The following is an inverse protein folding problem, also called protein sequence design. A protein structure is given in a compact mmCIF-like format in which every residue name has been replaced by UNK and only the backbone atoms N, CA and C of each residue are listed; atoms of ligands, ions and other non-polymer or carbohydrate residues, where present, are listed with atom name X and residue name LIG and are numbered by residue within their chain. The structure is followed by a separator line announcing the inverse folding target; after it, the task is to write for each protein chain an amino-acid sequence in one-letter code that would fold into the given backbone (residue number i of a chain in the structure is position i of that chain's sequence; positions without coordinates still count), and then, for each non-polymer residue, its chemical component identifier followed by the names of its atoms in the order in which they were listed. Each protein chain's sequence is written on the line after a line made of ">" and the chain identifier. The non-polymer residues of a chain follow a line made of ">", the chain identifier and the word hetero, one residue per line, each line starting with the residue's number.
data_IF_328015081286
#
_entry.id   IF_328015081286
#
_cell.length_a   1.000
_cell.length_b   1.000
_cell.length_c   1.000
_cell.angle_alpha   90.00
_cell.angle_beta   90.00
_cell.angle_gamma   90.00
#
_symmetry.space_group_name_H-M   'P 1'
#
loop_
_entity.id
_entity.type
_entity.pdbx_description
1 polymer ?
#
# COMPACT_ATOMS: atom_id res chain seq x y z
N UNK A 1 -17.04 -0.39 2.00
CA UNK A 1 -17.68 -1.54 2.59
C UNK A 1 -17.34 -2.87 2.01
N UNK A 2 -16.45 -2.63 0.50
CA UNK A 2 -15.13 -3.26 0.21
C UNK A 2 -14.22 -3.40 1.15
N UNK A 3 -13.52 -2.80 1.62
CA UNK A 3 -12.43 -2.42 2.37
C UNK A 3 -13.09 -3.28 3.82
N UNK A 4 -14.11 -2.91 4.43
CA UNK A 4 -14.35 -3.31 5.50
C UNK A 4 -14.81 -4.99 5.52
N UNK A 5 -15.79 -5.43 4.50
CA UNK A 5 -15.75 -6.77 4.70
C UNK A 5 -14.27 -7.40 3.89
N UNK A 6 -13.22 -7.17 3.39
CA UNK A 6 -11.93 -7.68 3.22
C UNK A 6 -11.27 -7.71 4.24
N UNK A 7 -11.14 -6.56 4.82
CA UNK A 7 -10.47 -6.52 6.51
C UNK A 7 -11.01 -7.53 7.78
N UNK A 8 -12.85 -7.53 7.56
CA UNK A 8 -13.05 -9.26 8.32
C UNK A 8 -12.53 -10.26 7.37
N UNK A 9 -12.58 -10.33 6.59
CA UNK A 9 -11.67 -12.02 5.98
C UNK A 9 -10.27 -12.17 6.18
N UNK A 10 -10.01 -11.09 6.17
CA UNK A 10 -8.22 -11.22 6.10
C UNK A 10 -8.18 -11.18 7.64
N UNK A 11 -8.61 -10.58 8.62
CA UNK A 11 -8.77 -10.90 10.13
C UNK A 11 -8.93 -12.22 10.60
N UNK A 12 -10.44 -12.28 10.34
CA UNK A 12 -10.57 -14.37 10.65
C UNK A 12 -9.82 -15.49 9.75
N UNK A 13 -9.25 -15.30 8.57
CA UNK A 13 -8.21 -15.98 7.81
C UNK A 13 -6.95 -16.02 8.49
N UNK A 14 -6.34 -15.29 9.32
CA UNK A 14 -5.47 -14.99 10.59
C UNK A 14 -5.54 -16.03 11.50
N UNK A 15 -6.84 -16.78 12.13
CA UNK A 15 -6.86 -17.54 13.49
C UNK A 15 -6.33 -18.55 13.22
N UNK A 16 -5.38 -19.36 13.47
CA UNK A 16 -5.13 -20.18 13.88
C UNK A 16 -6.03 -21.47 13.39
N UNK A 17 -6.95 -21.88 13.63
CA UNK A 17 -7.97 -23.01 13.36
C UNK A 17 -8.34 -22.42 11.81
N UNK A 18 -8.30 -21.29 11.35
CA UNK A 18 -8.61 -21.25 9.76
C UNK A 18 -7.27 -21.36 9.08
N UNK A 19 -6.57 -20.67 9.31
CA UNK A 19 -5.10 -20.84 8.69
C UNK A 19 -4.50 -21.76 8.45
N UNK A 20 -4.52 -23.13 9.34
CA UNK A 20 -4.20 -23.95 9.44
C UNK A 20 -4.16 -25.44 8.13
N UNK A 21 -5.41 -24.88 7.66
CA UNK A 21 -6.19 -25.30 6.71
C UNK A 21 -6.34 -24.43 5.60
N UNK A 22 -5.56 -22.98 5.40
CA UNK A 22 -5.53 -22.30 3.89
C UNK A 22 -5.08 -22.97 3.08
N UNK A 23 -5.76 -22.94 1.71
CA UNK A 23 -4.51 -22.93 0.93
C UNK A 23 -2.99 -21.69 0.60
N UNK A 24 -3.50 -20.86 0.97
CA UNK A 24 -3.04 -19.85 0.78
C UNK A 24 -1.79 -19.36 1.71
N UNK A 25 -2.04 -20.14 3.22
CA UNK A 25 -0.88 -19.80 4.28
C UNK A 25 0.57 -19.76 3.68
N UNK A 26 1.04 -20.00 2.97
CA UNK A 26 2.44 -20.02 2.41
C UNK A 26 3.04 -19.25 1.13
N UNK A 27 3.74 -18.56 1.04
CA UNK A 27 4.55 -17.70 0.07
C UNK A 27 4.42 -18.64 -1.17
N UNK A 28 3.86 -17.18 -2.30
CA UNK A 28 3.87 -15.94 -2.21
C UNK A 28 2.43 -15.45 -1.90
N UNK A 29 1.42 -16.64 -1.62
CA UNK A 29 0.03 -15.72 -1.07
C UNK A 29 -0.05 -14.98 0.11
N UNK A 30 1.03 -15.85 1.22
CA UNK A 30 0.76 -14.98 2.53
C UNK A 30 1.65 -13.42 2.31
N UNK A 31 2.58 -13.56 1.55
CA UNK A 31 3.23 -12.06 1.77
C UNK A 31 1.97 -10.93 0.80
N UNK A 32 1.07 -11.58 -0.15
CA UNK A 32 0.58 -10.83 -0.95
C UNK A 32 -1.08 -10.17 0.15
N UNK A 33 -1.25 -11.40 1.02
CA UNK A 33 -1.93 -11.31 2.01
C UNK A 33 -2.28 -9.85 3.25
N UNK A 34 -0.50 -10.30 3.44
CA UNK A 34 0.04 -9.53 4.59
C UNK A 34 0.56 -8.63 4.18
N UNK A 35 0.44 -7.87 2.81
CA UNK A 35 0.79 -6.38 2.65
C UNK A 35 -0.62 -5.84 2.53
N UNK A 36 -1.64 -6.33 2.24
CA UNK A 36 -2.80 -5.67 1.32
C UNK A 36 -3.78 -5.74 2.63
N UNK A 37 -3.75 -6.78 4.16
CA UNK A 37 -4.16 -6.43 5.07
C UNK A 37 -3.79 -5.10 5.95
N UNK A 38 -2.29 -4.72 5.53
CA UNK A 38 -2.31 -3.35 6.14
C UNK A 38 -2.47 -2.03 4.91
N UNK A 39 -2.17 -2.33 3.82
CA UNK A 39 -2.58 -1.26 3.03
C UNK A 39 -3.72 -0.99 3.01
N UNK A 40 -4.95 -2.16 2.49
CA UNK A 40 -6.20 -1.81 2.36
C UNK A 40 -6.85 -0.58 3.13
N UNK A 41 -7.12 -1.20 4.73
CA UNK A 41 -7.37 -0.46 5.89
C UNK A 41 -6.76 1.00 5.95
N UNK A 42 -5.54 1.59 5.68
CA UNK A 42 -4.76 2.64 5.91
C UNK A 42 -5.40 3.33 4.55
N UNK A 43 -5.50 2.72 3.41
CA UNK A 43 -6.19 3.77 2.79
C UNK A 43 -7.99 4.41 2.32
N UNK A 44 -8.51 2.98 2.98
CA UNK A 44 -9.96 3.15 3.39
C UNK A 44 -9.95 4.28 4.34
N UNK A 45 -9.28 4.64 5.59
CA UNK A 45 -8.86 5.13 7.12
C UNK A 45 -9.09 6.45 6.24
N UNK A 46 -7.52 6.77 5.12
CA UNK A 46 -7.07 7.95 4.71
C UNK A 46 -8.18 8.62 3.39
N UNK A 47 -9.26 7.76 2.83
CA UNK A 47 -10.43 8.59 2.36
C UNK A 47 -11.57 8.43 2.97
N UNK A 48 -11.72 7.70 4.32
CA UNK A 48 -12.46 8.34 5.36
C UNK A 48 -12.70 9.87 6.22
N UNK A 49 -11.56 9.75 6.05
CA UNK A 49 -11.16 11.24 7.20
C UNK A 49 -11.22 12.22 6.03
N UNK A 50 -11.77 12.15 4.87
CA UNK A 50 -12.56 13.54 3.88
C UNK A 50 -13.85 13.36 4.09
N UNK A 51 -14.55 12.39 4.33
CA UNK A 51 -15.96 11.75 4.24
C UNK A 51 -16.65 13.53 5.19
N UNK A 52 -15.93 13.81 6.20
CA UNK A 52 -16.55 15.22 7.13
C UNK A 52 -16.32 16.26 6.16
N UNK A 53 -15.82 16.04 5.30
CA UNK A 53 -15.57 17.47 4.12
C UNK A 53 -16.08 17.41 2.96
N UNK A 54 -16.89 16.34 3.18
CA UNK A 54 -18.19 16.25 2.06
C UNK A 54 -19.40 16.85 2.64
N UNK A 55 -19.34 17.62 2.66
CA UNK A 55 -20.80 18.49 2.84
C UNK A 55 -21.80 18.37 1.51
N UNK A 56 -23.07 18.37 2.82
CA UNK A 56 -24.41 17.89 1.66
C UNK A 56 -24.61 18.98 1.13
N UNK A 57 -24.47 20.69 1.34
CA UNK A 57 -24.97 21.38 0.46
C UNK A 57 -24.24 22.43 -0.31
N UNK A 58 -22.66 21.78 -0.15
CA UNK A 58 -21.79 22.76 -1.25
C UNK A 58 -21.42 21.82 -2.37
N UNK A 59 -21.39 22.14 -3.72
CA UNK A 59 -21.13 21.19 -4.58
C UNK A 59 -19.43 21.00 -4.07
N UNK A 60 -19.54 19.55 -4.10
CA UNK A 60 -17.40 19.07 -3.92
C UNK A 60 -16.75 19.51 -4.86
N UNK A 61 -15.95 20.07 -4.96
CA UNK A 61 -14.45 20.11 -5.91
C UNK A 61 -14.51 18.70 -6.37
N UNK A 62 -14.61 18.87 -7.92
CA UNK A 62 -14.38 17.55 -8.97
C UNK A 62 -13.13 16.97 -8.79
N UNK A 63 -12.06 18.00 -8.61
CA UNK A 63 -10.61 17.61 -8.11
C UNK A 63 -10.62 16.38 -6.67
N UNK A 64 -11.47 16.87 -5.86
CA UNK A 64 -11.95 15.74 -4.91
C UNK A 64 -12.37 14.72 -4.79
N UNK A 65 -13.38 14.35 -5.16
CA UNK A 65 -14.28 13.34 -5.86
C UNK A 65 -13.15 12.18 -6.93
N UNK A 66 -12.33 13.17 -7.91
CA UNK A 66 -11.26 12.18 -8.39
C UNK A 66 -10.75 11.76 -7.50
N UNK A 67 -10.02 12.21 -6.81
CA UNK A 67 -8.98 11.77 -5.67
C UNK A 67 -9.60 10.57 -4.50
N UNK A 68 -10.93 10.86 -4.55
CA UNK A 68 -11.62 9.52 -3.67
C UNK A 68 -11.85 8.60 -4.61
N UNK A 69 -12.51 8.85 -5.64
CA UNK A 69 -12.73 7.67 -6.81
C UNK A 69 -11.65 7.00 -7.21
N UNK A 70 -10.02 7.49 -6.92
CA UNK A 70 -9.03 6.94 -7.27
C UNK A 70 -8.42 5.91 -5.93
N UNK A 71 -8.65 6.76 -4.76
CA UNK A 71 -8.11 5.80 -3.70
C UNK A 71 -9.24 4.32 -3.29
N UNK A 72 -10.75 4.76 -3.83
CA UNK A 72 -11.31 3.43 -3.98
C UNK A 72 -10.77 2.34 -4.73
N UNK A 73 -10.56 3.33 -6.00
CA UNK A 73 -10.27 2.29 -6.90
C UNK A 73 -8.82 1.34 -6.39
N UNK A 74 -7.75 2.09 -6.01
CA UNK A 74 -6.53 1.54 -5.70
C UNK A 74 -6.85 0.46 -4.52
N UNK A 75 -7.93 1.03 -3.51
CA UNK A 75 -8.15 -0.11 -2.64
C UNK A 75 -8.37 -1.50 -3.13
N UNK A 76 -9.71 -1.17 -4.14
CA UNK A 76 -10.16 -2.42 -4.87
C UNK A 76 -9.31 -3.11 -5.99
N UNK A 77 -7.96 -2.75 -6.46
CA UNK A 77 -7.41 -3.56 -7.06
C UNK A 77 -6.12 -4.34 -6.15
N UNK A 78 -5.82 -3.30 -5.08
CA UNK A 78 -5.12 -4.61 -3.66
C UNK A 78 -6.07 -5.16 -3.34
N UNK A 79 -7.32 -5.40 -2.86
CA UNK A 79 -8.47 -6.46 -2.49
C UNK A 79 -8.48 -7.48 -4.08
N UNK A 80 -8.78 -6.93 -5.10
CA UNK A 80 -8.31 -7.66 -6.59
C UNK A 80 -7.05 -8.26 -6.28
N UNK A 81 -5.90 -8.14 -6.03
CA UNK A 81 -4.58 -8.86 -6.16
C UNK A 81 -4.75 -9.74 -5.41
N UNK A 82 -5.18 -9.73 -3.99
CA UNK A 82 -5.37 -10.78 -2.69
C UNK A 82 -6.32 -11.87 -3.38
N UNK A 83 -7.35 -11.46 -3.72
CA UNK A 83 -8.22 -12.48 -4.16
C UNK A 83 -8.16 -13.40 -5.44
N UNK A 84 -7.33 -12.71 -6.24
CA UNK A 84 -6.30 -12.92 -7.17
C UNK A 84 -5.44 -14.42 -6.84
N UNK A 85 -4.63 -13.38 -5.77
CA UNK A 85 -4.06 -14.84 -5.21
C UNK A 85 -4.02 -16.23 -4.55
N UNK A 86 -5.38 -15.65 -3.70
CA UNK A 86 -6.30 -16.87 -3.03
C UNK A 86 -7.01 -17.79 -4.08
N UNK A 87 -7.74 -17.05 -5.09
CA UNK A 87 -7.95 -18.25 -6.67
C UNK A 87 -6.76 -19.00 -6.98
N UNK A 88 -5.40 -18.19 -7.43
CA UNK A 88 -4.55 -18.94 -8.13
C UNK A 88 -3.97 -20.46 -7.03
N UNK A 89 -3.83 -20.12 -5.85
CA UNK A 89 -3.78 -20.63 -4.67
C UNK A 89 -4.54 -22.49 -4.68
N UNK A 90 -6.02 -22.23 -4.72
CA UNK A 90 -7.11 -23.24 -5.00
C UNK A 90 -7.02 -23.99 -6.24
N UNK A 91 -6.52 -22.92 -7.04
CA UNK A 91 -6.24 -23.37 -8.69
C UNK A 91 -5.61 -24.46 -8.58
N UNK A 92 -4.08 -24.04 -8.06
CA UNK A 92 -3.17 -25.00 -8.35
C UNK A 92 -2.96 -25.90 -6.95
N UNK A 93 -4.07 -25.73 -6.17
CA UNK A 93 -3.56 -26.77 -5.35
C UNK A 93 -2.76 -26.77 -4.33
N UNK A 94 -2.06 -25.60 -3.83
CA UNK A 94 -1.30 -25.12 -3.06
C UNK A 94 -1.59 -26.16 -1.52
N UNK A 95 -0.68 -26.85 -1.09
CA UNK A 95 -0.91 -27.49 0.28
C UNK A 95 -1.81 -27.92 0.33
N UNK A 96 -2.38 -28.83 -0.95
CA UNK A 96 -3.35 -30.04 -0.61
C UNK A 96 -3.33 -30.48 0.55
N UNK A 97 -1.84 -31.17 0.79
CA UNK A 97 -2.30 -32.08 1.90
C UNK A 97 -2.20 -31.74 3.22
N UNK A 98 -2.84 -30.43 3.21
CA UNK A 98 -2.80 -29.55 4.56
C UNK A 98 -4.73 -28.87 4.63
N UNK A 99 -5.29 -29.46 3.66
CA UNK A 99 -6.86 -28.85 3.27
C UNK A 99 -7.21 -29.87 4.63
N UNK A 100 -8.46 -29.39 4.85
CA UNK A 100 -9.41 -29.87 6.01
C UNK A 100 -11.02 -29.11 5.78
N UNK A 101 -11.35 -29.41 6.85
CA UNK A 101 -13.20 -29.71 6.83
C UNK A 101 -13.67 -27.72 6.59
N UNK A 102 -12.44 -26.56 6.89
CA UNK A 102 -12.52 -25.26 6.60
C UNK A 102 -12.36 -24.68 5.17
N UNK A 103 -11.33 -25.16 4.47
CA UNK A 103 -10.61 -25.08 3.33
C UNK A 103 -12.19 -24.74 2.30
N UNK A 104 -12.97 -25.95 2.18
CA UNK A 104 -14.47 -25.46 1.03
C UNK A 104 -15.09 -24.39 1.83
N UNK A 105 -15.15 -23.88 2.70
CA UNK A 105 -15.82 -22.35 3.95
C UNK A 105 -15.17 -21.17 2.95
N UNK A 106 -13.59 -21.12 3.18
CA UNK A 106 -12.62 -20.46 2.57
C UNK A 106 -12.73 -20.56 1.11
N UNK A 107 -12.76 -21.52 0.39
CA UNK A 107 -13.19 -21.00 -1.15
C UNK A 107 -14.73 -20.37 -1.66
N UNK A 108 -15.90 -21.05 -0.54
CA UNK A 108 -16.88 -20.30 -0.68
C UNK A 108 -16.98 -18.67 -0.18
N UNK A 109 -16.31 -18.47 0.81
CA UNK A 109 -16.37 -17.21 0.68
C UNK A 109 -15.41 -15.99 0.36
N UNK A 110 -14.88 -16.47 -0.42
CA UNK A 110 -13.97 -15.61 -1.58
C UNK A 110 -14.76 -15.44 -3.08
N UNK A 111 -16.22 -16.47 -3.05
CA UNK A 111 -17.34 -15.71 -4.23
C UNK A 111 -17.57 -14.58 -3.39
N UNK A 112 -18.38 -14.24 -2.96
CA UNK A 112 -18.57 -12.56 -2.26
C UNK A 112 -17.51 -11.16 -1.93
N UNK A 113 -16.84 -11.89 -2.17
CA UNK A 113 -15.36 -10.73 -2.06
C UNK A 113 -15.24 -10.20 -3.83
N UNK A 114 -15.05 -11.68 -4.37
CA UNK A 114 -15.22 -11.61 -5.61
C UNK A 114 -15.81 -10.58 -6.64
N UNK A 115 -17.40 -11.06 -6.47
CA UNK A 115 -18.74 -10.02 -6.65
C UNK A 115 -18.54 -8.61 -6.10
N UNK A 116 -18.40 -8.39 -5.19
CA UNK A 116 -18.19 -6.71 -4.44
C UNK A 116 -17.15 -6.03 -5.45
N UNK A 117 -15.41 -6.50 -5.55
CA UNK A 117 -14.60 -6.17 -6.41
C UNK A 117 -14.95 -5.63 -7.45
N UNK A 118 -15.96 -7.07 -8.61
CA UNK A 118 -16.38 -6.60 -10.07
C UNK A 118 -17.24 -5.70 -10.21
N UNK A 119 -18.46 -5.68 -9.05
CA UNK A 119 -19.21 -4.62 -9.07
C UNK A 119 -18.47 -2.48 -8.70
N UNK A 120 -17.68 -3.56 -7.71
CA UNK A 120 -16.76 -2.04 -7.82
C UNK A 120 -16.51 -1.78 -8.92
N UNK A 121 -15.73 -2.43 -9.72
CA UNK A 121 -14.43 -2.21 -10.57
C UNK A 121 -15.80 -1.52 -11.96
N UNK A 122 -16.81 -2.36 -12.01
CA UNK A 122 -18.01 -1.28 -13.00
C UNK A 122 -18.68 -0.43 -12.75
N UNK A 123 -18.81 -0.11 -11.38
CA UNK A 123 -19.42 1.16 -11.11
C UNK A 123 -18.42 2.03 -11.22
N UNK A 124 -17.01 2.47 -10.61
CA UNK A 124 -16.23 3.05 -10.47
C UNK A 124 -16.43 3.39 -12.36
N UNK A 125 -15.97 2.19 -13.01
CA UNK A 125 -16.07 2.26 -14.78
C UNK A 125 -17.25 3.53 -15.53
N UNK A 126 -17.95 3.29 -15.15
CA UNK A 126 -19.37 3.89 -14.94
C UNK A 126 -19.29 5.30 -14.19
N UNK A 127 -18.82 5.20 -13.23
CA UNK A 127 -18.89 7.10 -12.57
C UNK A 127 -17.73 7.61 -13.68
N UNK A 128 -16.37 6.98 -13.99
CA UNK A 128 -15.76 7.44 -14.73
C UNK A 128 -15.84 8.30 -15.50
N UNK A 129 -16.45 7.31 -16.65
CA UNK A 129 -17.26 7.72 -18.02
C UNK A 129 -18.13 9.10 -17.61
N UNK A 130 -19.27 9.69 -16.43
CA UNK A 130 -19.22 10.66 -16.26
C UNK A 130 -18.92 11.95 -16.18
N UNK A 131 -17.36 11.66 -15.37
CA UNK A 131 -16.72 12.70 -14.94
C UNK A 131 -16.60 13.96 -16.56
N UNK A 132 -16.16 14.90 -16.02
CA UNK A 132 -15.54 15.91 -17.33
C UNK A 132 -14.15 15.44 -17.15
N UNK A 133 -13.43 15.81 -18.49
CA UNK A 133 -11.89 15.65 -18.59
C UNK A 133 -11.16 16.43 -17.85
N UNK A 134 -10.54 15.66 -17.52
CA UNK A 134 -8.96 16.91 -16.25
C UNK A 134 -8.69 18.09 -17.06
N UNK A 135 -9.36 19.00 -16.79
CA UNK A 135 -7.81 20.25 -16.83
C UNK A 135 -6.79 20.02 -16.75
N UNK A 136 -5.86 20.22 -17.60
CA UNK A 136 -4.41 19.97 -16.82
C UNK A 136 -3.47 21.33 -17.05
N UNK A 137 -4.69 22.29 -16.75
CA UNK A 137 -3.61 23.90 -16.82
C UNK A 137 -4.17 24.22 -15.35
N UNK A 138 -5.19 23.59 -14.69
CA UNK A 138 -5.32 24.27 -13.45
C UNK A 138 -4.31 23.25 -12.38
N UNK A 139 -3.77 24.12 -11.21
CA UNK A 139 -3.07 23.82 -10.22
C UNK A 139 -3.61 22.38 -9.60
N UNK A 140 -2.66 21.76 -9.62
CA UNK A 140 -3.37 19.91 -8.95
C UNK A 140 -3.60 20.33 -7.37
N UNK A 141 -4.75 20.41 -6.82
CA UNK A 141 -5.51 20.21 -5.31
C UNK A 141 -5.09 19.13 -5.21
N UNK A 142 -4.07 19.04 -3.62
CA UNK A 142 -3.22 17.81 -3.54
C UNK A 142 -3.94 17.74 -1.79
N UNK A 143 -3.83 16.42 -1.38
CA UNK A 143 -4.55 16.18 -0.28
C UNK A 143 -4.12 16.66 1.13
N UNK A 144 -2.53 17.94 1.19
CA UNK A 144 -1.87 18.25 2.10
C UNK A 144 -3.06 19.51 2.11
N UNK A 145 -3.72 20.26 1.19
CA UNK A 145 -4.38 21.29 1.14
C UNK A 145 -6.03 21.17 2.36
N UNK A 146 -5.90 19.87 2.04
CA UNK A 146 -7.46 19.52 2.85
C UNK A 146 -7.30 19.47 3.85
N UNK A 147 -5.75 19.44 4.82
CA UNK A 147 -6.02 19.17 6.53
C UNK A 147 -5.91 20.62 7.22
N UNK A 148 -5.90 22.09 6.82
CA UNK A 148 -6.34 22.84 7.34
C UNK A 148 -8.24 22.95 8.07
N UNK A 149 -8.61 22.78 6.79
CA UNK A 149 -10.40 22.64 7.03
C UNK A 149 -10.44 21.47 7.73
N UNK A 150 -9.64 20.32 7.77
CA UNK A 150 -10.28 19.34 8.50
C UNK A 150 -10.00 19.23 10.49
N UNK A 151 -8.73 19.69 10.06
CA UNK A 151 -8.67 20.01 11.56
C UNK A 151 -9.49 20.79 11.92
N UNK A 152 -9.59 22.39 11.46
CA UNK A 152 -11.09 23.28 12.19
C UNK A 152 -12.13 22.18 12.08
N UNK A 153 -13.10 21.73 11.21
CA UNK A 153 -14.24 20.56 11.45
C UNK A 153 -13.69 19.37 12.41
N UNK A 154 -12.63 18.87 12.92
CA UNK A 154 -12.28 18.27 13.78
C UNK A 154 -12.26 18.93 15.52
N UNK A 155 -11.77 20.14 15.30
CA UNK A 155 -11.34 20.62 16.20
C UNK A 155 -12.80 21.33 17.18
N UNK A 156 -13.73 21.81 15.86
CA UNK A 156 -15.16 22.28 16.54
C UNK A 156 -15.74 21.33 17.07
N UNK A 157 -15.56 19.64 16.65
CA UNK A 157 -16.22 18.45 17.34
C UNK A 157 -15.17 18.26 18.79
N UNK A 158 -14.53 18.78 19.46
CA UNK A 158 -13.94 18.67 20.45
C UNK A 158 -14.67 19.14 21.80
N UNK A 159 -14.85 18.75 23.00
CA UNK A 159 -15.36 19.43 24.12
C UNK A 159 -14.67 20.83 24.58
N UNK A 160 -15.17 21.61 24.59
CA UNK A 160 -14.72 23.42 24.95
C UNK A 160 -13.70 23.16 26.20
N UNK A 161 -13.32 21.95 26.90
CA UNK A 161 -12.25 21.82 27.80
C UNK A 161 -11.03 21.79 27.13
N UNK A 162 -10.81 21.05 26.16
CA UNK A 162 -9.46 20.46 26.00
C UNK A 162 -9.16 21.44 24.48
N UNK A 163 -10.15 22.60 24.09
CA UNK A 163 -10.00 23.16 22.84
C UNK A 163 -9.56 24.69 22.70
N UNK A 164 -9.23 25.22 23.89
CA UNK A 164 -8.54 26.67 23.86
C UNK A 164 -6.72 26.21 24.18
N UNK A 165 -6.53 25.31 23.87
CA UNK A 165 -4.89 24.79 24.37
C UNK A 165 -3.91 25.46 23.15
N UNK A 166 -4.49 25.01 21.59
CA UNK A 166 -3.77 25.01 20.72
C UNK A 166 -4.53 25.34 19.10
N UNK A 167 -3.86 26.43 18.51
CA UNK A 167 -4.31 26.55 17.35
C UNK A 167 -3.30 25.47 16.16
N UNK A 168 -3.98 24.53 16.16
CA UNK A 168 -3.59 23.90 14.95
C UNK A 168 -3.85 24.36 13.35
N UNK A 169 -3.39 25.90 13.53
CA UNK A 169 -3.17 26.27 12.35
C UNK A 169 -1.89 25.92 11.25
N UNK A 170 -1.85 25.16 10.59
CA UNK A 170 -0.95 24.45 9.70
C UNK A 170 -0.60 25.49 8.85
N UNK A 171 0.52 26.60 8.90
CA UNK A 171 0.77 27.76 8.13
C UNK A 171 1.47 27.10 6.55
N UNK A 172 0.71 27.74 5.93
CA UNK A 172 1.43 27.63 4.57
C UNK A 172 3.26 27.55 4.40
N UNK A 173 3.97 27.65 5.21
CA UNK A 173 5.21 27.63 5.32
C UNK A 173 5.23 26.26 6.15
N UNK A 174 4.80 25.49 6.29
CA UNK A 174 4.48 23.90 7.18
C UNK A 174 4.08 22.95 5.55
N UNK A 175 3.15 23.47 5.00
CA UNK A 175 2.85 22.71 3.89
C UNK A 175 3.67 23.02 2.53
N UNK A 176 3.96 23.88 2.91
CA UNK A 176 4.92 23.95 1.33
C UNK A 176 6.48 23.58 1.95
N UNK A 177 6.86 23.47 3.17
CA UNK A 177 8.25 22.14 3.54
C UNK A 177 7.86 21.10 3.45
N UNK A 178 6.27 20.44 3.44
CA UNK A 178 6.23 19.07 3.67
C UNK A 178 5.97 18.82 1.88
N UNK A 179 5.72 19.92 1.06
CA UNK A 179 5.58 19.41 -0.33
C UNK A 179 6.76 19.25 -0.58
N UNK A 180 7.83 20.07 -0.39
CA UNK A 180 9.15 20.19 -0.83
C UNK A 180 10.12 19.23 0.00
N UNK A 181 9.83 18.84 1.11
CA UNK A 181 10.69 17.51 1.51
C UNK A 181 9.75 16.00 1.66
N UNK A 182 8.56 15.87 1.02
CA UNK A 182 7.44 14.89 0.76
C UNK A 182 8.16 13.24 1.13
N UNK A 183 9.32 13.04 -0.15
CA UNK A 183 10.03 12.02 0.23
C UNK A 183 11.02 11.66 0.99
N UNK A 184 11.50 12.82 1.88
CA UNK A 184 12.42 12.24 3.20
C UNK A 184 11.53 12.33 4.04
N UNK A 185 10.53 13.46 4.63
CA UNK A 185 9.30 12.73 5.41
C UNK A 185 9.00 11.64 5.63
N UNK A 186 8.17 11.24 4.52
CA UNK A 186 7.97 9.70 4.01
C UNK A 186 8.84 8.48 4.48
N UNK A 187 10.21 8.58 3.72
CA UNK A 187 11.37 7.78 4.47
C UNK A 187 11.10 7.58 6.01
N UNK A 188 11.03 9.02 6.57
CA UNK A 188 11.34 8.97 8.00
C UNK A 188 10.58 8.34 8.70
N UNK A 189 8.95 9.19 8.46
CA UNK A 189 7.46 8.11 9.02
C UNK A 189 7.64 6.90 8.64
N UNK A 190 8.02 6.30 7.63
CA UNK A 190 8.07 4.88 7.27
C UNK A 190 9.08 4.24 8.46
N UNK A 191 10.27 4.82 8.20
CA UNK A 191 10.74 4.08 9.36
C UNK A 191 10.95 3.89 10.89
N UNK A 192 10.11 5.08 11.35
CA UNK A 192 9.52 5.20 12.47
C UNK A 192 8.80 4.23 12.79
N UNK A 193 7.81 4.48 11.42
CA UNK A 193 6.64 3.48 11.56
C UNK A 193 6.61 1.35 11.53
N UNK A 194 7.89 1.47 11.05
CA UNK A 194 8.46 0.33 10.70
C UNK A 194 9.18 -0.31 12.28
N UNK A 195 10.20 0.76 12.86
CA UNK A 195 10.99 -0.14 14.28
C UNK A 195 9.48 -0.32 15.02
N UNK A 196 9.01 1.01 15.15
CA UNK A 196 6.92 0.71 16.13
C UNK A 196 6.71 -0.44 15.58
N UNK A 197 6.18 -0.91 15.02
CA UNK A 197 5.43 -2.57 14.29
C UNK A 197 6.25 -3.83 14.72
N UNK A 198 7.80 -3.50 14.32
CA UNK A 198 8.56 -4.49 14.08
C UNK A 198 9.08 -5.12 15.80
N UNK A 199 9.26 -3.76 16.54
CA UNK A 199 9.39 -3.88 17.90
C UNK A 199 8.25 -4.62 18.67
N UNK A 200 7.23 -4.12 18.36
CA UNK A 200 5.95 -4.67 19.01
C UNK A 200 5.93 -5.93 18.71
N UNK A 201 5.96 -6.82 17.50
CA UNK A 201 5.99 -8.13 17.20
C UNK A 201 7.12 -8.69 17.50
N UNK A 202 8.26 -8.50 17.64
CA UNK A 202 9.16 -8.93 18.36
C UNK A 202 9.08 -9.08 20.10
N UNK A 203 8.56 -8.21 20.89
CA UNK A 203 7.88 -8.05 22.11
C UNK A 203 6.80 -9.40 22.35
N UNK A 204 5.65 -9.34 21.15
CA UNK A 204 4.55 -10.27 21.04
C UNK A 204 4.85 -11.86 21.12
N UNK A 205 6.00 -12.35 20.04
CA UNK A 205 6.96 -13.55 19.56
C UNK A 205 7.79 -13.88 20.56
N UNK A 206 8.21 -13.06 21.92
CA UNK A 206 9.41 -13.66 22.64
C UNK A 206 10.80 -13.14 22.46
N UNK A 207 10.88 -12.32 21.40
CA UNK A 207 11.95 -11.61 20.81
C UNK A 207 12.93 -12.28 19.59
N UNK A 208 13.18 -11.56 18.53
CA UNK A 208 13.69 -11.90 17.35
C UNK A 208 15.11 -11.79 17.49
N UNK A 209 16.06 -13.10 16.65
CA UNK A 209 17.27 -12.71 16.47
C UNK A 209 17.48 -11.65 15.56
N UNK A 210 18.64 -10.40 15.51
CA UNK A 210 18.82 -9.16 15.11
C UNK A 210 18.78 -9.22 13.97
N UNK A 211 19.39 -10.39 13.07
CA UNK A 211 19.22 -10.50 11.54
C UNK A 211 17.98 -10.61 11.17
N UNK A 212 17.25 -11.43 11.77
CA UNK A 212 15.17 -11.22 11.32
C UNK A 212 14.90 -10.05 11.42
N UNK A 213 15.24 -9.60 12.83
CA UNK A 213 14.35 -7.93 12.82
C UNK A 213 15.01 -7.15 11.88
N UNK A 214 16.78 -7.45 11.02
CA UNK A 214 16.92 -6.70 10.34
C UNK A 214 16.40 -6.63 9.47
N UNK A 215 16.02 -7.95 8.48
CA UNK A 215 15.45 -8.80 7.49
C UNK A 215 13.71 -7.80 7.58
N UNK A 216 12.81 -7.90 8.58
CA UNK A 216 11.57 -8.06 8.86
C UNK A 216 11.31 -6.20 8.74
N UNK A 217 12.72 -5.67 9.21
CA UNK A 217 12.63 -3.85 9.39
C UNK A 217 13.11 -3.27 8.16
N UNK A 218 14.07 -3.85 7.16
CA UNK A 218 14.37 -3.90 5.33
C UNK A 218 12.99 -4.08 4.70
N UNK A 219 11.79 -5.09 5.04
CA UNK A 219 11.08 -5.74 4.13
C UNK A 219 9.70 -4.94 4.15
N UNK A 220 9.59 -4.64 5.38
CA UNK A 220 8.28 -3.29 6.05
C UNK A 220 8.61 -1.66 5.28
N UNK A 221 10.01 -1.56 5.56
CA UNK A 221 9.96 -0.07 5.36
C UNK A 221 10.07 -0.02 3.90
N UNK A 222 10.72 -1.13 2.62
CA UNK A 222 10.84 -0.74 1.68
C UNK A 222 9.52 -0.98 1.19
N UNK A 223 8.66 -2.25 1.15
CA UNK A 223 7.42 -1.90 1.00
C UNK A 223 6.31 -1.07 1.27
N UNK A 224 6.44 0.10 2.52
CA UNK A 224 5.38 0.82 3.16
C UNK A 224 5.81 2.04 2.68
N UNK A 225 7.34 2.37 2.35
CA UNK A 225 7.74 3.32 1.53
C UNK A 225 7.58 3.70 0.07
N UNK A 226 7.28 2.10 -0.90
CA UNK A 226 7.14 1.91 -1.89
C UNK A 226 5.85 2.24 -2.02
N UNK A 227 5.20 1.55 -1.45
CA UNK A 227 3.68 2.02 -1.42
C UNK A 227 3.38 3.15 -1.27
N UNK A 228 3.40 4.07 -0.36
CA UNK A 228 3.72 5.52 0.08
C UNK A 228 3.54 6.02 -1.17
N UNK A 229 4.85 6.27 -2.05
CA UNK A 229 5.26 6.84 -2.93
C UNK A 229 4.17 6.49 -4.31
N UNK A 230 3.93 4.99 -4.38
CA UNK A 230 3.04 4.50 -5.68
C UNK A 230 1.76 5.56 -5.19
N UNK A 231 0.97 5.20 -4.09
CA UNK A 231 -0.05 5.82 -3.45
C UNK A 231 0.07 7.42 -3.69
N UNK A 232 1.29 8.03 -3.40
CA UNK A 232 1.09 9.66 -3.56
C UNK A 232 0.94 10.00 -5.07
N UNK A 233 1.11 8.66 -6.14
CA UNK A 233 1.83 9.42 -7.36
C UNK A 233 0.23 8.91 -7.92
N UNK A 234 -0.39 7.77 -7.52
CA UNK A 234 -1.72 7.46 -8.03
C UNK A 234 -2.74 8.79 -7.45
N UNK A 235 -2.76 9.06 -6.18
CA UNK A 235 -3.73 9.42 -5.43
C UNK A 235 -3.57 11.76 -5.74
N UNK A 236 -2.25 11.84 -5.80
CA UNK A 236 -1.51 12.87 -5.31
C UNK A 236 -1.86 13.65 -4.26
N UNK A 237 -2.04 13.04 -3.02
CA UNK A 237 -1.51 13.11 -1.60
C UNK A 237 -1.00 14.65 -1.52
N UNK A 238 0.32 14.13 -2.03
CA UNK A 238 1.03 16.13 -2.16
C UNK A 238 1.69 16.21 -3.34
N UNK A 239 1.24 17.60 -3.85
CA UNK A 239 1.67 17.80 -4.92
C UNK A 239 3.53 18.33 -4.86
N UNK A 240 4.59 17.35 -5.34
CA UNK A 240 5.67 17.50 -5.22
C UNK A 240 5.99 18.52 -6.76
N UNK A 241 7.08 19.08 -6.09
CA UNK A 241 7.30 20.14 -6.76
C UNK A 241 8.06 19.60 -8.33
N UNK A 242 7.83 20.21 -9.47
CA UNK A 242 8.69 19.62 -10.52
C UNK A 242 10.46 19.24 -10.56
N UNK A 243 11.16 18.03 -10.28
CA UNK A 243 12.24 17.52 -9.90
C UNK A 243 12.81 17.62 -11.07
N UNK A 244 14.31 17.61 -11.67
CA UNK A 244 15.24 17.42 -12.42
C UNK A 244 15.07 16.42 -13.25
N UNK A 245 15.76 15.65 -14.07
CA UNK A 245 15.38 14.82 -14.80
C UNK A 245 16.35 13.58 -13.50
N UNK A 246 17.28 13.42 -13.47
CA UNK A 246 18.37 13.11 -12.84
C UNK A 246 17.53 12.37 -11.47
N UNK A 247 16.71 13.45 -10.95
CA UNK A 247 15.86 13.32 -9.45
C UNK A 247 14.55 12.60 -9.59
N UNK A 248 14.38 12.81 -10.91
CA UNK A 248 13.27 11.98 -11.42
C UNK A 248 13.57 10.57 -11.44
N UNK A 249 14.42 9.90 -12.25
CA UNK A 249 14.52 8.75 -12.39
C UNK A 249 15.31 8.07 -11.07
N UNK A 250 16.06 8.50 -10.41
CA UNK A 250 16.16 8.27 -8.89
C UNK A 250 15.06 7.78 -7.98
N UNK A 251 13.96 8.77 -8.65
CA UNK A 251 13.02 8.22 -7.48
C UNK A 251 12.35 7.27 -8.36
N UNK A 252 12.03 7.01 -9.77
CA UNK A 252 11.00 6.33 -10.13
C UNK A 252 12.09 4.83 -9.59
N UNK A 253 13.33 4.96 -9.52
CA UNK A 253 14.50 3.59 -9.62
C UNK A 253 14.25 3.31 -7.70
N UNK A 254 14.55 4.02 -7.06
CA UNK A 254 13.93 4.00 -5.24
C UNK A 254 12.80 3.42 -4.96
N UNK A 255 11.75 3.60 -5.89
CA UNK A 255 10.41 3.36 -5.51
C UNK A 255 10.75 1.70 -6.09
N UNK A 256 10.55 1.73 -7.47
CA UNK A 256 10.68 0.45 -7.93
C UNK A 256 11.41 -0.76 -7.57
N UNK A 257 12.47 -0.07 -6.74
CA UNK A 257 13.62 -1.23 -5.98
C UNK A 257 12.74 -1.40 -4.63
N UNK A 258 12.17 -0.61 -3.95
CA UNK A 258 11.95 -0.58 -2.83
C UNK A 258 10.14 -1.57 -2.46
N UNK A 259 9.64 -1.68 -3.76
CA UNK A 259 8.15 -2.40 -3.77
C UNK A 259 8.82 -3.75 -4.49
N UNK A 260 10.28 -4.33 -5.34
CA UNK A 260 10.46 -5.59 -5.67
C UNK A 260 11.48 -6.16 -4.44
N UNK A 261 11.39 -5.63 -3.04
CA UNK A 261 12.28 -6.21 -2.24
C UNK A 261 10.68 -7.15 -1.54
N UNK A 262 9.64 -6.89 -1.04
CA UNK A 262 8.94 -7.77 -0.19
C UNK A 262 8.22 -8.66 -1.41
N UNK A 263 8.06 -8.01 -3.02
CA UNK A 263 7.50 -9.55 -3.83
C UNK A 263 9.19 -10.58 -3.81
N UNK A 264 10.31 -9.72 -3.94
CA UNK A 264 11.15 -11.33 -4.14
C UNK A 264 11.50 -12.09 -2.63
N UNK A 265 10.82 -11.44 -1.68
CA UNK A 265 10.92 -12.41 -0.32
C UNK A 265 10.01 -13.26 -0.20
N UNK A 266 8.61 -12.70 -1.08
CA UNK A 266 7.36 -13.95 -1.15
C UNK A 266 8.08 -14.57 -1.86
N UNK A 267 8.65 -14.51 -3.15
CA UNK A 267 8.98 -15.08 -4.27
C UNK A 267 10.29 -15.93 -4.12
N UNK A 268 10.88 -15.81 -3.30
CA UNK A 268 12.29 -16.29 -2.90
C UNK A 268 12.83 -17.58 -3.83
N UNK A 269 11.81 -18.44 -3.05
CA UNK A 269 12.87 -19.75 -3.66
C UNK A 269 12.02 -20.36 -5.24
N UNK A 270 11.19 -19.25 -5.80
CA UNK A 270 11.28 -19.24 -7.00
C UNK A 270 12.26 -18.74 -7.61
N UNK A 271 12.80 -17.48 -7.25
CA UNK A 271 14.10 -16.61 -7.35
C UNK A 271 15.40 -17.50 -7.60
N UNK A 272 15.44 -17.66 -6.06
CA UNK A 272 16.60 -18.70 -6.02
C UNK A 272 16.66 -19.70 -7.36
N UNK A 273 15.87 -21.00 -7.31
CA UNK A 273 15.74 -21.63 -8.07
C UNK A 273 15.74 -21.83 -9.50
N UNK A 274 15.47 -20.76 -9.82
CA UNK A 274 15.46 -19.97 -11.46
C UNK A 274 17.26 -19.16 -11.50
N UNK A 275 18.03 -18.98 -10.51
CA UNK A 275 19.30 -18.87 -10.23
C UNK A 275 20.38 -19.86 -10.31
N UNK A 276 19.75 -21.18 -10.67
CA UNK A 276 20.51 -22.32 -10.02
C UNK A 276 20.90 -22.78 -8.66
N UNK A 277 20.58 -21.72 -7.41
CA UNK A 277 21.20 -21.61 -6.54
C UNK A 277 20.62 -23.20 -5.61
N UNK A 278 19.77 -23.73 -6.25
CA UNK A 278 19.04 -24.85 -4.95
C UNK A 278 17.64 -24.65 -4.85
N UNK A 279 16.71 -25.37 -4.41
CA UNK A 279 15.62 -25.33 -4.37
C UNK A 279 14.98 -24.17 -3.22
N UNK A 280 15.58 -24.24 -2.11
CA UNK A 280 14.89 -23.31 -1.20
C UNK A 280 15.96 -22.99 -0.69
N UNK A 281 15.07 -21.64 0.02
CA UNK A 281 16.22 -20.27 0.94
C UNK A 281 16.73 -20.41 2.05
N UNK A 282 17.51 -21.67 2.73
CA UNK A 282 17.36 -22.27 4.42
C UNK A 282 18.01 -21.23 5.49
N UNK A 283 18.71 -19.57 4.69
CA UNK A 283 19.36 -19.17 5.77
C UNK A 283 18.71 -17.93 5.68
N UNK A 284 19.06 -17.05 6.66
CA UNK A 284 19.03 -15.42 6.73
C UNK A 284 19.96 -14.79 5.95
N UNK A 285 20.65 -15.13 5.37
CA UNK A 285 21.99 -14.45 4.83
C UNK A 285 21.39 -14.76 2.78
N UNK A 286 21.36 -16.09 2.66
CA UNK A 286 20.41 -16.29 1.16
C UNK A 286 19.22 -15.46 1.05
N UNK A 287 18.39 -15.35 2.24
CA UNK A 287 16.58 -14.25 2.39
C UNK A 287 17.14 -12.59 1.98
N UNK A 288 18.53 -12.32 2.52
CA UNK A 288 18.85 -10.72 2.49
C UNK A 288 19.36 -11.10 1.24
N UNK A 289 20.28 -11.92 0.67
CA UNK A 289 21.27 -11.73 -1.05
C UNK A 289 19.68 -11.60 -1.69
N UNK A 290 18.71 -12.80 -1.93
CA UNK A 290 18.23 -12.70 -2.86
C UNK A 290 16.83 -10.89 -2.98
N UNK A 291 16.38 -10.72 -2.14
CA UNK A 291 15.71 -9.79 -1.68
C UNK A 291 16.47 -8.11 -1.90
N UNK A 292 17.70 -8.41 -1.45
CA UNK A 292 18.51 -7.07 -1.76
C UNK A 292 18.93 -7.18 -3.25
N UNK A 293 19.31 -8.18 -3.51
CA UNK A 293 19.68 -7.96 -5.12
C UNK A 293 18.52 -7.61 -6.06
N UNK A 294 17.59 -8.55 -5.79
CA UNK A 294 16.10 -8.31 -6.73
C UNK A 294 16.23 -6.49 -6.77
N UNK A 295 16.01 -6.25 -5.65
CA UNK A 295 15.44 -4.71 -5.34
C UNK A 295 16.83 -3.95 -5.94
N UNK A 296 18.19 -3.86 -6.03
CA UNK A 296 18.74 -3.33 -6.56
C UNK A 296 18.77 -3.30 -8.15
N UNK A 297 18.45 -4.61 -8.73
CA UNK A 297 19.02 -4.77 -9.51
C UNK A 297 17.52 -4.17 -10.61
N UNK A 298 16.30 -4.50 -9.81
CA UNK A 298 14.75 -3.80 -10.76
C UNK A 298 15.14 -2.34 -10.26
N UNK A 299 15.58 -1.51 -9.34
CA UNK A 299 16.23 0.11 -9.15
C UNK A 299 16.72 0.18 -10.53
N UNK A 300 18.16 -0.11 -10.72
CA UNK A 300 18.34 -0.05 -11.60
C UNK A 300 18.40 -0.33 -13.56
N UNK A 301 17.14 -0.98 -13.65
CA UNK A 301 16.63 -1.52 -14.69
C UNK A 301 15.42 -0.39 -14.94
N UNK A 302 14.86 0.26 -13.51
CA UNK A 302 13.85 1.14 -13.88
C UNK A 302 14.51 2.68 -13.75
N UNK A 303 15.91 2.71 -13.15
CA UNK A 303 16.59 3.93 -13.34
C UNK A 303 17.12 4.49 -15.17
N UNK A 304 17.45 2.85 -15.38
CA UNK A 304 17.53 3.23 -16.88
C UNK A 304 16.74 3.58 -18.37
N UNK A 305 15.33 2.62 -17.92
CA UNK A 305 14.50 3.32 -18.54
C UNK A 305 13.85 4.45 -17.90
N UNK A 306 13.95 4.67 -17.19
CA UNK A 306 13.49 6.23 -16.84
C UNK A 306 13.94 7.00 -17.56
N UNK A 307 15.72 7.30 -17.31
CA UNK A 307 16.88 8.18 -18.29
C UNK A 307 16.29 7.61 -20.08
N UNK A 308 16.21 6.55 -20.35
CA UNK A 308 16.10 6.16 -21.89
C UNK A 308 14.91 6.85 -23.02
N UNK A 309 13.62 6.70 -22.02
CA UNK A 309 12.09 7.26 -22.07
C UNK A 309 11.99 8.67 -22.52
N UNK A 310 13.08 9.56 -22.29
CA UNK A 310 13.38 10.77 -22.27
C UNK A 310 14.32 11.53 -23.24
N UNK A 311 15.35 10.67 -23.57
CA UNK A 311 16.28 10.88 -25.18
C UNK A 311 15.59 10.33 -26.08
N UNK A 312 14.51 10.02 -26.50
CA UNK A 312 13.59 10.07 -27.84
C UNK A 312 13.21 10.71 -27.87
N UNK A 313 13.14 12.03 -28.64
CA UNK A 313 12.61 13.50 -29.24
C UNK A 313 11.36 12.54 -29.69
N UNK A 314 10.10 13.31 -28.84
CA UNK A 314 8.53 12.59 -29.71
C UNK A 314 8.40 13.92 -30.77
#
# INVERSE_FOLDING_TARGET
>A
MNAAAFTVFAVLTTLHAVRAGSPWQDDPYDAVVSFTKFFVPLLAGIGALRVPLCRAADPMPSARIEQLLRAGLAATLLIALTIGADWLALALRADHQLWNSTTPWLAVSLVPLTGLVCAHLVLHRRVARLLPPRDRTRPADDWLGDLPPLMETLAARLPNAAGRGVPLTLNVGVLGFMRRHFTGLAAAACAAGTVLAITGFAVSEGGFSATVFLLDCLVFLSGTFGFVMVANTALQLVAVPSVGRLRRAGRTAVTTGALTVPMALGLRDAIWSACGLGRHVTTPGQLAAVTLASGLLMGSIAFGIALNNWMSPR
#
